data_IF_411055143743
#
_entry.id   IF_411055143743
#
_cell.length_a   1.000
_cell.length_b   1.000
_cell.length_c   1.000
_cell.angle_alpha   90.00
_cell.angle_beta   90.00
_cell.angle_gamma   90.00
#
_symmetry.space_group_name_H-M   'P 1'
#
loop_
_entity.id
_entity.type
_entity.pdbx_description
1 polymer ?
#
# COMPACT_ATOMS: atom_id res chain seq x y z
N UNK A 1 -69.49 -36.59 -13.38
CA UNK A 1 -68.85 -35.50 -13.44
C UNK A 1 -67.59 -35.56 -12.66
N UNK A 2 -66.36 -36.12 -12.82
CA UNK A 2 -65.04 -35.96 -12.16
C UNK A 2 -64.36 -34.62 -12.12
N UNK A 3 -64.22 -34.27 -10.39
CA UNK A 3 -63.66 -32.81 -10.29
C UNK A 3 -62.29 -33.50 -10.63
N UNK A 4 -61.41 -32.92 -11.17
CA UNK A 4 -59.72 -32.88 -11.07
C UNK A 4 -59.33 -31.71 -10.18
N UNK A 5 -59.22 -31.73 -9.11
CA UNK A 5 -57.68 -31.22 -8.15
C UNK A 5 -57.20 -31.12 -8.69
N UNK A 6 -56.16 -30.34 -9.49
CA UNK A 6 -55.11 -29.64 -9.72
C UNK A 6 -54.30 -28.74 -8.54
N UNK A 7 -53.77 -29.80 -7.45
CA UNK A 7 -52.54 -29.50 -6.24
C UNK A 7 -51.71 -28.99 -6.96
N UNK A 8 -51.63 -27.69 -7.17
CA UNK A 8 -50.16 -26.56 -7.65
C UNK A 8 -49.01 -27.41 -6.46
N UNK A 9 -48.24 -28.02 -6.87
CA UNK A 9 -46.79 -27.98 -5.21
C UNK A 9 -45.98 -26.83 -5.81
N UNK A 10 -46.13 -25.74 -5.24
CA UNK A 10 -44.75 -24.68 -5.19
C UNK A 10 -44.36 -25.17 -4.61
N UNK A 11 -42.98 -25.77 -5.32
CA UNK A 11 -41.88 -26.19 -5.02
C UNK A 11 -40.99 -24.69 -4.58
N UNK A 12 -40.73 -24.14 -3.32
CA UNK A 12 -40.07 -22.98 -3.28
C UNK A 12 -38.50 -23.99 -2.96
N UNK A 13 -37.74 -23.61 -4.27
CA UNK A 13 -36.44 -23.93 -3.72
C UNK A 13 -35.61 -22.44 -3.55
N UNK A 14 -35.66 -23.30 -1.25
CA UNK A 14 -34.44 -22.66 -0.53
C UNK A 14 -33.17 -22.57 -1.03
N UNK A 15 -33.13 -21.66 -1.70
CA UNK A 15 -31.65 -21.08 -2.09
C UNK A 15 -30.77 -21.52 -0.74
N UNK A 16 -30.16 -22.56 0.02
CA UNK A 16 -29.44 -22.61 0.73
C UNK A 16 -28.21 -21.51 0.44
N UNK A 17 -28.42 -20.51 1.50
CA UNK A 17 -26.72 -19.75 1.07
C UNK A 17 -25.91 -20.52 1.95
N UNK A 18 -25.37 -21.34 1.79
CA UNK A 18 -23.87 -22.06 2.35
C UNK A 18 -22.89 -20.66 3.07
N UNK A 19 -22.71 -20.98 4.04
CA UNK A 19 -21.91 -19.78 4.49
C UNK A 19 -20.46 -20.69 4.34
N UNK A 20 -19.95 -19.04 3.64
CA UNK A 20 -18.52 -19.49 2.63
C UNK A 20 -17.34 -18.82 3.45
N UNK A 21 -16.16 -19.60 3.81
CA UNK A 21 -15.06 -18.81 4.47
C UNK A 21 -14.29 -17.49 3.03
N UNK A 22 -14.57 -16.49 3.26
CA UNK A 22 -13.58 -15.60 2.36
C UNK A 22 -11.79 -15.43 2.80
N UNK A 23 -11.40 -15.96 2.05
CA UNK A 23 -9.81 -15.73 2.23
C UNK A 23 -9.01 -14.21 1.98
N UNK A 24 -8.36 -14.16 2.77
CA UNK A 24 -7.98 -12.39 2.66
C UNK A 24 -6.42 -12.75 2.74
N UNK A 25 -5.69 -12.48 1.60
CA UNK A 25 -4.22 -12.56 2.06
C UNK A 25 -3.85 -10.92 2.73
N UNK A 26 -2.87 -11.35 3.83
CA UNK A 26 -2.03 -10.27 4.36
C UNK A 26 -0.73 -10.10 4.19
N UNK A 27 -0.21 -9.18 2.75
CA UNK A 27 1.25 -9.13 2.46
C UNK A 27 1.34 -7.86 3.10
N UNK A 28 2.67 -7.88 3.68
CA UNK A 28 3.41 -7.11 4.67
C UNK A 28 4.86 -7.37 5.11
N UNK A 29 5.72 -5.88 4.70
CA UNK A 29 7.31 -6.54 5.20
C UNK A 29 7.75 -7.43 6.87
N UNK A 30 7.19 -8.35 6.88
CA UNK A 30 7.67 -8.81 8.19
C UNK A 30 9.07 -9.29 8.65
N UNK A 31 10.23 -8.97 7.55
CA UNK A 31 11.33 -8.76 7.31
C UNK A 31 11.64 -7.77 6.28
N UNK A 32 12.80 -6.67 6.88
CA UNK A 32 13.47 -5.89 6.10
C UNK A 32 13.27 -4.53 6.85
N UNK A 33 13.53 -3.40 6.71
CA UNK A 33 13.41 -2.11 7.00
C UNK A 33 12.39 -1.76 8.00
N UNK A 34 10.98 -2.40 7.64
CA UNK A 34 9.72 -1.70 8.52
C UNK A 34 8.94 -2.86 9.60
N UNK A 35 9.69 -4.20 9.78
CA UNK A 35 9.74 -5.06 10.52
C UNK A 35 8.69 -4.92 11.87
N UNK A 36 9.49 -3.93 12.10
CA UNK A 36 8.96 -3.45 13.42
C UNK A 36 7.35 -2.70 13.82
N UNK A 37 7.14 -2.35 11.99
CA UNK A 37 5.37 -1.59 12.11
C UNK A 37 4.51 -2.64 11.73
N UNK A 38 4.94 -3.73 11.51
CA UNK A 38 4.14 -4.48 10.20
C UNK A 38 3.70 -5.34 11.17
N UNK A 39 4.10 -6.15 12.50
CA UNK A 39 2.94 -7.24 13.26
C UNK A 39 1.72 -6.11 14.08
N UNK A 40 1.86 -5.07 13.88
CA UNK A 40 0.47 -4.12 14.78
C UNK A 40 -0.52 -4.09 12.93
N UNK A 41 0.22 -3.62 12.30
CA UNK A 41 -0.72 -3.56 10.92
C UNK A 41 -1.22 -5.12 10.76
N UNK A 42 -1.05 -6.11 10.67
CA UNK A 42 -1.27 -7.44 10.74
C UNK A 42 -2.07 -7.51 11.96
N UNK A 43 -2.07 -6.98 13.08
CA UNK A 43 -3.24 -7.88 14.30
C UNK A 43 -4.43 -6.46 13.88
N UNK A 44 -3.95 -5.47 13.61
CA UNK A 44 -5.49 -4.74 12.84
C UNK A 44 -5.97 -5.10 12.43
N UNK A 45 -5.70 -5.78 10.80
CA UNK A 45 -6.37 -6.38 9.98
C UNK A 45 -7.56 -7.83 10.62
N UNK A 46 -6.31 -8.62 11.57
CA UNK A 46 -6.85 -9.70 11.62
C UNK A 46 -7.79 -9.27 12.96
N UNK A 47 -8.02 -8.28 13.57
CA UNK A 47 -8.98 -7.90 14.25
C UNK A 47 -10.17 -7.29 13.75
N UNK A 48 -10.22 -6.77 12.70
CA UNK A 48 -11.22 -6.28 11.54
C UNK A 48 -11.91 -7.36 10.80
N UNK A 49 -11.19 -8.20 10.39
CA UNK A 49 -11.88 -9.48 9.67
C UNK A 49 -12.33 -10.52 10.93
N UNK A 50 -12.30 -10.87 12.22
CA UNK A 50 -12.44 -11.62 13.17
C UNK A 50 -13.99 -10.69 14.01
N UNK A 51 -13.95 -8.99 13.83
CA UNK A 51 -14.96 -8.48 13.98
C UNK A 51 -16.00 -8.08 13.18
N UNK A 52 -15.83 -8.40 11.68
CA UNK A 52 -16.76 -9.00 10.63
C UNK A 52 -17.64 -10.01 10.16
N UNK A 53 -16.77 -11.23 10.81
CA UNK A 53 -16.95 -12.90 11.15
C UNK A 53 -18.55 -12.53 12.61
N UNK A 54 -17.92 -11.93 13.24
CA UNK A 54 -18.63 -12.28 14.66
C UNK A 54 -19.71 -11.24 14.39
N UNK A 55 -20.12 -9.94 13.75
CA UNK A 55 -21.37 -9.13 13.30
C UNK A 55 -22.29 -10.02 13.10
N UNK A 56 -21.98 -11.26 12.36
CA UNK A 56 -23.65 -11.38 12.08
C UNK A 56 -23.77 -11.06 10.26
N UNK A 57 -23.25 -9.72 10.32
CA UNK A 57 -23.43 -9.18 9.14
C UNK A 57 -23.11 -9.48 7.07
N UNK A 58 -22.34 -10.82 7.55
CA UNK A 58 -21.94 -11.35 6.65
C UNK A 58 -22.64 -12.11 5.91
N UNK A 59 -23.33 -12.28 4.71
CA UNK A 59 -24.19 -12.95 3.71
C UNK A 59 -23.84 -14.49 4.26
N UNK A 60 -25.02 -15.44 4.65
CA UNK A 60 -25.04 -16.73 4.48
C UNK A 60 -24.46 -16.90 6.09
N UNK A 61 -23.94 -15.98 6.98
CA UNK A 61 -23.22 -16.62 7.57
C UNK A 61 -21.77 -16.64 7.32
N UNK A 62 -21.24 -16.10 6.56
CA UNK A 62 -19.87 -16.40 6.20
C UNK A 62 -18.91 -15.83 6.85
N UNK A 63 -17.56 -16.46 6.96
CA UNK A 63 -16.58 -15.28 8.13
C UNK A 63 -15.16 -15.44 7.00
N UNK A 64 -14.47 -14.78 7.44
CA UNK A 64 -13.07 -14.01 6.91
C UNK A 64 -11.94 -14.57 7.51
N UNK A 65 -11.40 -15.17 6.84
CA UNK A 65 -9.98 -15.65 7.30
C UNK A 65 -8.46 -15.16 7.10
N UNK A 66 -7.69 -15.56 7.09
CA UNK A 66 -6.54 -14.18 6.35
C UNK A 66 -5.04 -15.69 6.36
N UNK A 67 -4.06 -15.15 5.51
CA UNK A 67 -2.76 -15.67 6.13
C UNK A 67 -2.28 -14.81 5.06
N UNK A 68 -1.14 -14.96 6.01
CA UNK A 68 0.09 -13.91 5.86
C UNK A 68 1.13 -14.58 4.79
N UNK A 69 1.56 -13.32 4.46
CA UNK A 69 2.65 -13.61 3.63
C UNK A 69 3.88 -12.51 3.36
N UNK A 70 5.49 -12.26 3.30
CA UNK A 70 6.16 -11.52 3.42
C UNK A 70 6.59 -10.87 2.06
N UNK A 71 6.42 -9.34 2.75
CA UNK A 71 6.34 -8.47 1.20
C UNK A 71 8.29 -7.90 1.05
N UNK A 72 9.15 -8.21 1.94
CA UNK A 72 10.19 -7.86 2.62
C UNK A 72 10.06 -6.24 2.25
N UNK A 73 9.27 -5.71 2.05
CA UNK A 73 9.08 -4.21 1.52
C UNK A 73 9.69 -3.59 0.29
N UNK A 74 11.58 -3.94 0.07
CA UNK A 74 12.51 -3.97 -0.37
C UNK A 74 12.24 -4.80 -1.95
N UNK A 75 12.25 -6.06 -1.62
CA UNK A 75 12.27 -6.79 -2.66
C UNK A 75 10.84 -7.38 -3.74
N UNK A 76 10.71 -6.64 -5.39
CA UNK A 76 9.96 -6.64 -5.83
C UNK A 76 9.13 -7.99 -6.55
N UNK A 77 10.52 -8.81 -6.47
CA UNK A 77 10.40 -10.11 -6.79
C UNK A 77 9.72 -11.12 -5.93
N UNK A 78 10.44 -10.74 -4.65
CA UNK A 78 10.12 -11.47 -3.37
C UNK A 78 8.53 -11.44 -3.25
N UNK A 79 8.09 -10.13 -2.97
CA UNK A 79 6.53 -9.76 -2.76
C UNK A 79 5.71 -9.98 -4.06
N UNK A 80 6.16 -10.60 -5.17
CA UNK A 80 5.29 -10.71 -6.25
C UNK A 80 5.13 -12.48 -5.61
N UNK A 81 6.42 -13.10 -5.71
CA UNK A 81 6.16 -14.63 -5.47
C UNK A 81 5.36 -14.79 -4.27
N UNK A 82 5.39 -13.74 -3.01
CA UNK A 82 4.45 -14.32 -2.15
C UNK A 82 2.99 -13.81 -2.59
N UNK A 83 2.98 -12.96 -3.11
CA UNK A 83 1.69 -12.58 -3.52
C UNK A 83 0.79 -13.37 -4.41
N UNK A 84 1.57 -14.44 -5.44
CA UNK A 84 1.04 -15.53 -6.28
C UNK A 84 1.23 -16.59 -5.25
N UNK A 85 2.10 -17.01 -4.19
CA UNK A 85 1.37 -17.73 -3.08
C UNK A 85 0.17 -17.84 -2.44
N UNK A 86 -0.48 -16.16 -2.24
CA UNK A 86 -1.64 -15.96 -1.51
C UNK A 86 -2.42 -16.18 -2.79
N UNK A 87 -2.64 -16.17 -4.02
CA UNK A 87 -3.24 -16.65 -5.02
C UNK A 87 -3.98 -18.12 -4.91
N UNK A 88 -2.24 -18.54 -4.87
CA UNK A 88 -2.67 -19.98 -4.86
C UNK A 88 -3.35 -20.50 -3.52
N UNK A 89 -3.34 -20.19 -2.30
CA UNK A 89 -3.93 -20.34 -1.43
C UNK A 89 -5.94 -19.89 -1.77
N UNK A 90 -5.94 -19.75 -2.56
CA UNK A 90 -7.10 -19.29 -3.44
C UNK A 90 -7.89 -17.77 -2.38
N UNK A 91 -6.53 -16.61 -1.30
CA UNK A 91 -7.40 -15.45 -1.02
C UNK A 91 -8.28 -14.71 -2.57
N UNK A 92 -9.14 -13.99 -2.23
CA UNK A 92 -10.34 -13.43 -2.96
C UNK A 92 -9.95 -11.61 -2.69
N UNK A 93 -9.30 -11.45 -1.95
CA UNK A 93 -8.42 -9.82 -1.76
C UNK A 93 -6.87 -10.32 -1.23
N UNK A 94 -6.55 -8.70 -1.15
CA UNK A 94 -5.19 -8.33 -0.14
C UNK A 94 -5.19 -7.37 0.10
N UNK A 95 -4.79 -7.27 1.71
CA UNK A 95 -4.34 -6.34 2.11
C UNK A 95 -2.79 -6.27 2.30
N UNK A 96 -2.58 -5.32 1.99
CA UNK A 96 -0.79 -4.68 1.36
C UNK A 96 -0.99 -4.22 0.26
N UNK A 97 0.03 -4.02 -0.47
CA UNK A 97 1.29 -4.30 0.54
C UNK A 97 1.61 -3.04 1.20
N UNK A 98 3.10 -2.61 2.06
CA UNK A 98 2.58 -1.73 2.80
C UNK A 98 3.92 -0.73 2.23
N UNK A 99 4.88 -1.09 2.00
CA UNK A 99 5.98 -0.50 0.61
C UNK A 99 5.29 -0.03 -0.56
N UNK A 100 5.56 1.28 -1.26
CA UNK A 100 5.20 1.71 -2.93
C UNK A 100 5.40 1.10 -3.65
N UNK A 101 6.73 0.41 -3.39
CA UNK A 101 7.60 -0.48 -4.43
C UNK A 101 7.16 -1.53 -4.96
N UNK A 102 7.15 -1.92 -3.55
CA UNK A 102 6.37 -3.97 -3.24
C UNK A 102 5.30 -4.07 -3.93
N UNK A 103 4.44 -2.69 -3.51
CA UNK A 103 3.01 -2.40 -3.86
C UNK A 103 2.85 -2.22 -4.99
N UNK A 104 3.71 -1.84 -5.86
CA UNK A 104 3.00 -1.73 -7.24
C UNK A 104 3.98 -2.78 -8.00
N UNK A 105 4.84 -3.57 -7.76
CA UNK A 105 5.20 -4.76 -8.40
C UNK A 105 3.80 -5.94 -8.00
N UNK A 106 3.54 -6.16 -6.52
CA UNK A 106 2.22 -6.82 -6.60
C UNK A 106 0.94 -6.38 -7.33
N UNK A 107 0.82 -5.05 -7.13
CA UNK A 107 -0.88 -4.91 -7.93
C UNK A 107 -0.55 -5.07 -9.37
N UNK A 108 0.57 -4.95 -10.28
CA UNK A 108 0.64 -5.19 -11.37
C UNK A 108 0.79 -6.09 -12.55
N UNK A 109 1.71 -6.98 -11.72
CA UNK A 109 2.28 -8.70 -11.80
C UNK A 109 1.12 -9.45 -11.29
N UNK A 110 0.57 -9.33 -10.42
CA UNK A 110 -0.12 -10.46 -9.46
C UNK A 110 -1.66 -9.94 -9.54
N UNK A 111 -1.72 -9.07 -8.79
CA UNK A 111 -3.26 -8.84 -8.40
C UNK A 111 -4.34 -8.17 -9.59
N UNK A 112 -3.55 -7.61 -10.25
CA UNK A 112 -4.41 -6.94 -11.63
C UNK A 112 -4.93 -8.20 -12.84
N UNK A 113 -4.06 -9.15 -12.80
CA UNK A 113 -4.02 -9.92 -13.77
C UNK A 113 -5.06 -10.95 -12.72
N UNK A 114 -4.31 -11.23 -11.63
CA UNK A 114 -5.65 -12.70 -11.43
C UNK A 114 -7.34 -11.53 -10.93
N UNK A 115 -7.10 -10.57 -11.25
CA UNK A 115 -8.67 -10.02 -10.73
C UNK A 115 -8.77 -9.34 -9.44
N UNK A 116 -8.03 -9.27 -8.65
CA UNK A 116 -8.13 -9.67 -7.03
C UNK A 116 -7.84 -8.33 -6.68
N UNK A 117 -8.46 -7.57 -5.28
CA UNK A 117 -8.76 -6.44 -5.24
C UNK A 117 -7.51 -6.27 -4.11
N UNK A 118 -6.82 -4.82 -3.96
CA UNK A 118 -6.13 -4.84 -3.20
C UNK A 118 -6.20 -3.50 -2.49
N UNK A 119 -5.91 -3.56 -0.72
CA UNK A 119 -5.53 -2.49 -0.26
C UNK A 119 -4.71 -2.26 0.33
N UNK A 120 -3.83 -1.09 0.46
CA UNK A 120 -2.53 -0.51 1.23
C UNK A 120 -2.95 0.08 2.25
N UNK A 121 -2.15 -0.94 3.78
CA UNK A 121 -2.26 0.53 4.77
C UNK A 121 -1.85 1.95 4.52
N UNK A 122 -0.61 1.68 3.92
CA UNK A 122 0.28 2.61 4.26
C UNK A 122 1.98 3.05 2.76
N UNK A 123 1.08 2.40 1.42
CA UNK A 123 2.02 2.51 0.28
C UNK A 123 1.45 4.29 -0.12
N UNK A 124 2.40 5.29 -0.09
CA UNK A 124 2.02 6.68 -0.16
C UNK A 124 2.68 7.16 -1.69
N UNK A 125 2.96 6.44 -2.68
CA UNK A 125 3.57 7.02 -3.55
C UNK A 125 2.40 7.18 -4.86
N UNK A 126 2.81 8.69 -4.98
CA UNK A 126 2.08 9.62 -5.99
C UNK A 126 1.64 8.79 -7.09
N UNK A 127 2.89 8.14 -7.57
CA UNK A 127 2.36 6.63 -8.81
C UNK A 127 1.26 5.58 -8.60
N UNK A 128 0.91 5.36 -7.27
CA UNK A 128 -0.06 4.44 -7.22
C UNK A 128 -1.30 5.23 -7.54
N UNK A 129 -1.77 6.35 -7.90
CA UNK A 129 -2.77 6.96 -8.12
C UNK A 129 -3.18 7.01 -9.31
N UNK A 130 -2.60 6.76 -10.14
CA UNK A 130 -2.23 6.95 -11.53
C UNK A 130 -2.19 5.61 -11.94
N UNK A 131 -1.77 4.63 -11.36
CA UNK A 131 -1.71 2.98 -11.88
C UNK A 131 -2.66 2.48 -13.03
N UNK A 132 -2.21 1.86 -13.71
CA UNK A 132 -3.16 0.80 -14.58
C UNK A 132 -3.73 -0.28 -13.60
N UNK A 133 -4.53 -0.15 -12.54
CA UNK A 133 -5.12 -0.70 -11.08
C UNK A 133 -6.57 -1.12 -11.99
N UNK A 134 -7.45 -1.26 -12.59
CA UNK A 134 -8.57 -1.67 -13.27
C UNK A 134 -9.37 -1.69 -12.56
N UNK A 135 -9.68 -0.71 -11.53
CA UNK A 135 -10.18 -0.12 -10.27
C UNK A 135 -9.99 -1.56 -8.96
N UNK A 136 -9.04 -2.03 -8.94
CA UNK A 136 -8.58 -3.01 -7.89
C UNK A 136 -7.86 -2.84 -6.86
N UNK A 137 -7.14 -1.41 -6.89
CA UNK A 137 -6.14 -1.05 -5.81
C UNK A 137 -6.93 0.32 -5.28
N UNK A 138 -6.94 0.40 -4.25
CA UNK A 138 -7.02 1.10 -2.92
C UNK A 138 -5.88 1.27 -2.22
N UNK A 139 -6.42 2.29 -1.07
CA UNK A 139 -5.53 2.61 0.18
C UNK A 139 -6.03 3.25 0.81
N UNK A 140 -5.71 3.06 2.37
CA UNK A 140 -6.09 3.82 3.46
C UNK A 140 -5.70 4.96 4.00
N UNK A 141 -4.01 5.25 3.57
CA UNK A 141 -2.75 6.47 3.60
C UNK A 141 -2.93 7.40 2.24
N UNK A 142 -3.08 8.51 2.92
CA UNK A 142 -3.24 9.92 2.17
C UNK A 142 -2.01 9.45 1.00
N UNK A 143 -1.80 9.77 -0.68
CA UNK A 143 -0.79 9.96 -1.03
C UNK A 143 0.13 11.09 -1.05
N UNK A 144 1.43 11.28 -1.12
CA UNK A 144 2.34 12.35 -0.91
C UNK A 144 2.39 12.96 -1.72
N UNK A 145 1.43 13.42 -3.11
CA UNK A 145 1.81 14.26 -3.14
C UNK A 145 1.06 15.62 -2.91
N UNK A 146 0.08 15.47 -1.70
CA UNK A 146 -0.67 16.68 -0.72
C UNK A 146 0.98 16.22 -0.23
N UNK A 147 1.29 15.32 1.13
CA UNK A 147 2.36 15.51 1.66
C UNK A 147 3.92 16.36 1.51
N UNK A 148 4.54 16.46 -0.01
CA UNK A 148 4.92 17.39 -0.13
C UNK A 148 4.94 18.40 -0.49
N UNK A 149 3.81 19.25 -0.76
CA UNK A 149 3.28 20.29 -1.03
C UNK A 149 3.13 21.28 0.58
N UNK A 150 2.98 20.04 1.27
CA UNK A 150 2.66 20.93 2.55
C UNK A 150 3.85 21.03 3.19
N UNK A 151 4.87 20.12 3.34
CA UNK A 151 6.58 20.20 3.77
C UNK A 151 6.81 21.28 3.01
N UNK A 152 6.64 21.75 1.55
CA UNK A 152 7.35 22.91 1.14
C UNK A 152 6.52 24.27 1.55
N UNK A 153 5.03 24.35 1.71
CA UNK A 153 4.58 25.21 2.88
C UNK A 153 4.91 25.39 3.95
N UNK A 154 5.58 24.97 4.73
CA UNK A 154 6.30 24.45 6.23
C UNK A 154 7.70 24.88 5.53
N UNK A 155 8.69 24.87 4.99
CA UNK A 155 9.49 25.23 4.76
C UNK A 155 9.69 26.63 4.26
N UNK A 156 8.87 27.44 3.56
CA UNK A 156 8.26 28.85 2.86
C UNK A 156 8.10 29.72 4.40
N UNK A 157 7.41 28.94 5.03
CA UNK A 157 6.81 29.57 6.03
C UNK A 157 8.32 30.06 7.06
N UNK A 158 8.82 28.66 7.28
CA UNK A 158 9.90 29.42 8.33
C UNK A 158 11.00 30.00 7.80
N UNK A 159 10.41 30.47 6.37
CA UNK A 159 12.07 31.19 5.57
C UNK A 159 13.06 30.85 5.36
N UNK A 160 13.35 29.44 4.92
CA UNK A 160 14.07 28.92 4.47
C UNK A 160 13.81 29.07 3.13
N UNK A 161 14.86 28.93 2.42
CA UNK A 161 15.09 30.23 0.46
C UNK A 161 15.70 29.41 0.23
N UNK A 162 16.83 28.30 0.85
CA UNK A 162 17.45 26.85 -0.03
C UNK A 162 17.56 25.95 0.66
N UNK A 163 17.73 24.76 0.29
CA UNK A 163 17.59 23.69 0.16
C UNK A 163 18.32 22.61 -0.30
N UNK A 164 19.03 21.49 0.14
CA UNK A 164 19.75 20.51 -0.23
C UNK A 164 18.24 19.07 -0.20
N UNK A 165 18.14 18.47 -0.70
CA UNK A 165 17.48 17.25 -0.80
C UNK A 165 18.44 15.51 -0.98
N UNK A 166 17.68 14.56 0.06
CA UNK A 166 18.33 13.58 0.07
C UNK A 166 17.15 12.86 0.51
N UNK A 167 16.84 11.68 -0.57
CA UNK A 167 16.08 10.73 -0.50
C UNK A 167 16.25 9.01 -0.43
N UNK A 168 15.91 8.10 -0.26
CA UNK A 168 16.13 6.58 0.09
C UNK A 168 15.60 6.57 -1.35
N UNK A 169 16.31 5.37 -2.18
CA UNK A 169 16.15 5.22 -3.52
C UNK A 169 15.12 4.30 -3.96
N UNK A 170 14.17 4.47 -3.34
CA UNK A 170 12.72 3.40 -3.59
C UNK A 170 11.53 4.35 -4.28
N UNK A 171 10.73 3.71 -4.96
CA UNK A 171 9.26 4.29 -5.62
C UNK A 171 8.74 5.36 -4.62
N UNK A 172 9.01 5.27 -3.33
CA UNK A 172 8.12 6.04 -2.02
C UNK A 172 9.31 7.50 -1.96
N UNK A 173 10.27 7.24 -2.04
CA UNK A 173 11.86 8.27 -1.70
C UNK A 173 11.91 9.05 -2.90
N UNK A 174 11.43 8.13 -3.82
CA UNK A 174 11.65 9.42 -5.29
C UNK A 174 10.47 9.61 -5.68
N UNK A 175 9.16 9.92 -5.50
CA UNK A 175 7.65 10.30 -5.83
C UNK A 175 7.30 11.33 -4.52
N UNK A 176 8.16 10.89 -3.06
CA UNK A 176 7.94 12.71 -2.52
C UNK A 176 9.04 13.44 -2.89
N UNK A 177 10.01 12.96 -2.96
CA UNK A 177 11.08 14.11 -3.48
C UNK A 177 10.85 15.03 -4.95
N UNK A 178 10.33 14.31 -5.62
CA UNK A 178 10.54 15.29 -6.83
C UNK A 178 8.28 16.12 -6.70
N UNK A 179 7.65 15.77 -5.84
CA UNK A 179 6.78 16.41 -5.25
C UNK A 179 7.02 17.78 -4.43
N UNK A 180 8.34 17.17 -3.28
CA UNK A 180 8.74 18.36 -2.46
C UNK A 180 9.33 19.07 -3.58
N UNK A 181 10.03 18.85 -4.17
CA UNK A 181 11.24 20.04 -5.07
C UNK A 181 10.43 20.54 -6.04
N UNK A 182 9.27 20.05 -6.81
CA UNK A 182 8.48 21.10 -7.59
C UNK A 182 7.75 21.96 -6.90
N UNK A 183 7.30 21.52 -5.64
CA UNK A 183 6.37 23.00 -4.55
C UNK A 183 7.59 23.85 -4.23
N UNK A 184 8.60 23.04 -3.74
CA UNK A 184 9.48 23.85 -3.11
C UNK A 184 10.21 25.34 -4.44
N UNK A 185 10.00 25.09 -5.30
CA UNK A 185 10.80 25.63 -6.98
C UNK A 185 9.28 26.70 -7.09
N UNK A 186 8.28 26.49 -6.95
CA UNK A 186 6.79 26.85 -7.10
C UNK A 186 6.79 28.29 -5.73
N UNK A 187 7.84 27.90 -4.92
CA UNK A 187 7.18 28.78 -4.15
C UNK A 187 9.04 29.16 -3.64
N UNK A 188 9.29 29.87 -4.57
CA UNK A 188 10.43 30.46 -4.72
C UNK A 188 12.07 29.67 -3.85
N UNK A 189 11.44 28.44 -3.35
CA UNK A 189 12.96 27.87 -2.26
C UNK A 189 13.40 27.45 -3.87
N UNK A 190 14.92 27.65 -3.46
CA UNK A 190 15.97 27.08 -4.34
C UNK A 190 16.60 25.46 -3.72
N UNK A 191 16.68 24.99 -4.98
CA UNK A 191 16.89 23.38 -4.72
C UNK A 191 18.42 23.36 -4.81
N UNK A 192 19.34 23.40 -4.20
CA UNK A 192 20.38 23.10 -4.81
C UNK A 192 21.75 22.02 -4.97
N UNK A 193 21.08 20.79 -4.19
CA UNK A 193 20.97 20.07 -4.62
C UNK A 193 19.45 18.66 -4.20
N UNK A 194 19.69 17.51 -5.11
CA UNK A 194 18.84 16.29 -5.33
C UNK A 194 19.77 15.12 -4.94
N UNK A 195 19.93 13.85 -4.57
CA UNK A 195 20.51 12.94 -4.65
C UNK A 195 19.92 12.02 -3.67
N UNK A 196 19.86 10.67 -4.24
CA UNK A 196 19.41 9.61 -3.37
C UNK A 196 20.97 8.95 -2.87
N UNK A 197 19.60 8.21 -1.54
CA UNK A 197 20.86 7.38 -0.97
C UNK A 197 20.10 6.13 -0.61
N UNK A 198 21.07 5.17 -0.53
CA UNK A 198 20.32 3.64 -0.59
C UNK A 198 19.93 3.14 1.06
N UNK A 199 19.14 2.68 1.20
CA UNK A 199 19.01 2.41 2.42
C UNK A 199 20.17 1.62 2.79
N UNK A 200 19.87 1.14 4.73
CA UNK A 200 21.14 0.41 5.38
C UNK A 200 22.50 0.20 4.84
N UNK A 201 22.65 1.84 4.45
CA UNK A 201 24.26 1.44 4.42
C UNK A 201 25.06 2.06 5.41
N UNK A 202 26.35 1.57 5.74
CA UNK A 202 27.16 1.44 6.84
C UNK A 202 27.70 2.63 6.73
N UNK A 203 27.80 3.33 5.90
CA UNK A 203 29.00 4.29 5.49
C UNK A 203 27.61 5.70 4.76
N UNK A 204 27.83 6.82 4.84
CA UNK A 204 26.85 8.03 3.61
C UNK A 204 27.88 9.02 3.70
N UNK A 205 29.02 8.91 4.14
CA UNK A 205 30.14 10.16 3.26
C UNK A 205 29.92 10.32 2.24
N UNK A 206 29.93 9.57 1.33
CA UNK A 206 29.75 10.58 -0.44
C UNK A 206 28.44 10.97 -0.75
N UNK A 207 27.29 11.07 -0.07
CA UNK A 207 26.08 11.63 -0.35
C UNK A 207 26.37 13.17 0.91
N UNK A 208 27.02 12.35 2.48
CA UNK A 208 27.33 13.75 2.88
C UNK A 208 28.01 14.92 2.22
N UNK A 209 28.74 14.12 1.84
CA UNK A 209 29.91 14.95 0.60
C UNK A 209 29.62 15.91 -0.17
N UNK A 210 28.20 15.39 -1.17
CA UNK A 210 27.89 15.67 -2.28
C UNK A 210 27.03 17.30 -1.60
N UNK A 211 25.74 16.80 -0.59
CA UNK A 211 24.81 17.55 0.38
C UNK A 211 25.42 18.87 0.97
N UNK A 212 26.60 18.31 1.07
CA UNK A 212 27.95 19.66 2.64
C UNK A 212 28.06 20.59 1.56
N UNK A 213 28.81 20.24 0.12
CA UNK A 213 29.21 20.84 -0.73
C UNK A 213 27.90 21.63 -1.54
N UNK A 214 26.98 21.09 -1.73
CA UNK A 214 26.00 21.72 -2.49
C UNK A 214 25.97 23.02 -1.34
N UNK A 215 25.43 23.01 -0.21
CA UNK A 215 25.14 24.23 0.91
C UNK A 215 23.23 24.26 0.91
N UNK A 216 22.91 25.32 1.52
CA UNK A 216 21.78 25.89 1.45
C UNK A 216 21.07 25.90 2.98
N UNK A 217 20.19 26.84 3.42
CA UNK A 217 19.91 27.00 4.59
C UNK A 217 19.23 25.32 5.41
N UNK A 218 18.75 24.49 4.79
CA UNK A 218 18.51 23.23 5.10
C UNK A 218 18.65 22.28 4.51
N UNK A 219 18.53 20.71 4.82
CA UNK A 219 18.86 19.75 4.47
C UNK A 219 17.23 19.40 4.68
N UNK A 220 16.78 18.68 3.32
CA UNK A 220 15.54 17.60 3.32
C UNK A 220 16.08 16.22 3.61
N UNK A 221 15.70 15.17 4.31
CA UNK A 221 15.82 13.88 4.33
C UNK A 221 14.20 13.41 4.02
N UNK A 222 14.55 12.10 3.19
CA UNK A 222 13.24 11.46 2.46
C UNK A 222 13.85 9.89 3.10
N UNK A 223 13.18 9.28 3.53
CA UNK A 223 13.45 7.78 4.06
C UNK A 223 12.74 6.96 5.01
#
# INVERSE_FOLDING_TARGET
MIKFITTLLALFMFSTSYAKEVKVGIILGFTGPIESLTPGMAAGAELAFNEASNSGALLGGSTVSSIRADSTCIDSAAAASAAEFLISQGVTAIMGADCSGVTGAVLSNVAVPNGVPMISPSATSPALTTAEDNGLFFRTAPSDARGGEVLADITSDRGISSVAITYVNTDYGVGLADVYEAAAIARGIDVTAKTAHEGDKADYSAEVGVLSSAGGDALVVIG
#
